data_IF_086686742752
#
_entry.id   IF_086686742752
#
_cell.length_a   1.000
_cell.length_b   1.000
_cell.length_c   1.000
_cell.angle_alpha   90.00
_cell.angle_beta   90.00
_cell.angle_gamma   90.00
#
_symmetry.space_group_name_H-M   'P 1'
#
loop_
_entity.id
_entity.type
_entity.pdbx_description
1 polymer ?
#
# COMPACT_ATOMS: atom_id res chain seq x y z
N UNK A 1 -4.73 42.57 -30.54
CA UNK A 1 -4.72 41.24 -31.20
C UNK A 1 -3.46 40.59 -30.71
N UNK A 2 -2.51 40.86 -30.03
CA UNK A 2 -1.35 40.71 -29.89
C UNK A 2 -0.99 39.45 -28.14
N UNK A 3 -2.27 39.20 -27.85
CA UNK A 3 -2.18 38.24 -26.65
C UNK A 3 -3.16 36.84 -26.84
N UNK A 4 -3.70 36.66 -27.87
CA UNK A 4 -4.06 35.89 -28.41
C UNK A 4 -3.06 34.81 -29.39
N UNK A 5 -2.23 35.59 -30.14
CA UNK A 5 -1.40 35.02 -30.89
C UNK A 5 -0.03 34.23 -30.55
N UNK A 6 0.06 34.70 -29.25
CA UNK A 6 1.13 34.33 -27.92
C UNK A 6 0.73 33.27 -27.48
N UNK A 7 -0.64 32.90 -27.28
CA UNK A 7 -1.38 31.76 -26.95
C UNK A 7 -1.12 30.80 -27.67
N UNK A 8 -1.67 30.90 -28.95
CA UNK A 8 -1.83 29.66 -29.81
C UNK A 8 -0.66 29.39 -30.21
N UNK A 9 0.67 30.20 -30.35
CA UNK A 9 2.41 29.82 -30.29
C UNK A 9 2.38 28.72 -29.16
N UNK A 10 2.03 28.97 -27.86
CA UNK A 10 2.15 28.45 -26.73
C UNK A 10 1.23 26.50 -26.67
N UNK A 11 0.07 26.67 -27.51
CA UNK A 11 -0.59 25.63 -27.21
C UNK A 11 -0.42 24.92 -28.05
N UNK A 12 0.34 25.11 -29.75
CA UNK A 12 0.45 24.39 -30.88
C UNK A 12 1.59 23.28 -30.25
N UNK A 13 2.59 23.23 -29.45
CA UNK A 13 3.70 22.32 -29.20
C UNK A 13 2.78 21.91 -28.22
N UNK A 14 2.28 21.79 -27.36
CA UNK A 14 1.46 20.73 -26.35
C UNK A 14 0.77 19.82 -27.46
N UNK A 15 -0.20 20.41 -27.79
CA UNK A 15 -1.07 19.30 -29.40
C UNK A 15 0.00 18.25 -29.75
N UNK A 16 0.70 18.83 -30.53
CA UNK A 16 2.09 18.09 -30.87
C UNK A 16 2.25 16.93 -29.90
N UNK A 17 2.78 17.24 -28.78
CA UNK A 17 3.39 16.09 -27.39
C UNK A 17 2.39 15.82 -27.31
N UNK A 18 0.92 15.74 -27.28
CA UNK A 18 -0.38 15.26 -27.06
C UNK A 18 -0.47 13.90 -28.17
N UNK A 19 -0.55 14.24 -29.07
CA UNK A 19 -0.51 13.76 -30.33
C UNK A 19 0.55 12.18 -30.34
N UNK A 20 1.83 12.95 -30.29
CA UNK A 20 2.79 11.72 -29.48
C UNK A 20 2.79 10.82 -28.69
N UNK A 21 2.01 11.32 -27.56
CA UNK A 21 1.80 10.54 -26.27
C UNK A 21 0.28 9.34 -26.64
N UNK A 22 -0.06 9.87 -27.61
CA UNK A 22 -1.46 9.53 -28.08
C UNK A 22 -0.86 7.84 -28.87
N UNK A 23 -0.12 8.22 -29.84
CA UNK A 23 0.90 7.49 -31.19
C UNK A 23 1.45 6.40 -29.84
N UNK A 24 2.49 6.91 -28.98
CA UNK A 24 2.87 5.71 -28.28
C UNK A 24 2.04 4.94 -27.16
N UNK A 25 0.83 5.48 -26.87
CA UNK A 25 -0.43 4.97 -25.81
C UNK A 25 -0.88 3.84 -27.06
N UNK A 26 -0.88 3.81 -27.94
CA UNK A 26 -1.41 2.61 -28.68
C UNK A 26 -0.72 1.80 -29.02
N UNK A 27 0.97 2.03 -29.53
CA UNK A 27 1.78 0.54 -29.80
C UNK A 27 1.76 -0.02 -27.86
N UNK A 28 1.90 0.57 -26.87
CA UNK A 28 1.56 -0.07 -25.67
C UNK A 28 0.50 -0.70 -25.80
N UNK A 29 -0.86 -0.43 -25.82
CA UNK A 29 -1.72 -1.17 -26.22
C UNK A 29 -1.78 -2.58 -27.16
N UNK A 30 -0.99 -1.84 -28.34
CA UNK A 30 -0.98 -3.44 -28.58
C UNK A 30 0.43 -4.67 -28.36
N UNK A 31 0.99 -3.77 -27.47
CA UNK A 31 1.52 -4.50 -26.22
C UNK A 31 1.05 -5.37 -25.63
N UNK A 32 0.30 -4.90 -24.82
CA UNK A 32 -0.93 -5.34 -23.88
C UNK A 32 -1.44 -6.78 -24.29
N UNK A 33 -2.05 -6.13 -25.81
CA UNK A 33 -3.04 -6.94 -26.21
C UNK A 33 -2.15 -8.35 -26.75
N UNK A 34 -1.12 -8.51 -27.36
CA UNK A 34 0.08 -9.24 -27.41
C UNK A 34 0.23 -10.21 -26.38
N UNK A 35 0.18 -9.25 -25.36
CA UNK A 35 0.53 -10.24 -23.89
C UNK A 35 -0.71 -11.09 -23.10
N UNK A 36 -1.93 -10.49 -23.45
CA UNK A 36 -3.27 -11.31 -22.95
C UNK A 36 -3.66 -12.53 -23.97
N UNK A 37 -3.30 -12.28 -25.13
CA UNK A 37 -3.15 -13.71 -25.99
C UNK A 37 -2.21 -14.55 -25.73
N UNK A 38 -1.24 -14.18 -25.24
CA UNK A 38 -0.22 -15.16 -25.02
C UNK A 38 -0.74 -15.96 -23.58
N UNK A 39 -0.90 -15.31 -22.55
CA UNK A 39 -1.34 -15.44 -21.84
C UNK A 39 -2.75 -16.71 -22.04
N UNK A 40 -2.98 -16.19 -22.63
CA UNK A 40 -4.92 -16.96 -22.04
C UNK A 40 -4.22 -18.48 -23.40
N UNK A 41 -2.92 -18.05 -24.50
CA UNK A 41 -1.82 -19.38 -25.08
C UNK A 41 -1.81 -20.37 -23.91
N UNK A 42 -0.93 -19.99 -23.01
CA UNK A 42 -0.31 -20.32 -21.63
C UNK A 42 -1.66 -21.16 -20.81
N UNK A 43 -2.70 -20.38 -20.44
CA UNK A 43 -3.73 -21.05 -19.55
C UNK A 43 -4.55 -22.00 -20.40
N UNK A 44 -4.76 -22.03 -21.66
CA UNK A 44 -5.11 -23.15 -22.76
C UNK A 44 -4.07 -24.58 -22.84
N UNK A 45 -2.73 -23.97 -22.59
CA UNK A 45 -1.71 -25.26 -22.75
C UNK A 45 -2.13 -25.71 -20.57
N UNK A 46 -2.40 -24.89 -19.97
CA UNK A 46 -2.15 -25.70 -18.43
C UNK A 46 -3.62 -26.12 -18.28
N UNK A 47 -4.44 -25.79 -19.36
CA UNK A 47 -5.77 -26.32 -18.85
C UNK A 47 -6.08 -27.63 -19.85
N UNK A 48 -5.10 -28.08 -20.66
CA UNK A 48 -5.14 -29.15 -21.16
C UNK A 48 -4.68 -30.50 -20.29
N UNK A 49 -4.51 -30.07 -18.92
CA UNK A 49 -4.13 -31.05 -17.91
C UNK A 49 -5.14 -31.64 -17.06
N UNK A 50 -6.20 -31.07 -17.14
CA UNK A 50 -7.65 -31.68 -16.82
C UNK A 50 -8.87 -30.73 -17.50
N UNK A 51 -9.45 -32.14 -18.21
CA UNK A 51 -10.72 -32.14 -18.75
C UNK A 51 -12.43 -31.27 -17.95
N UNK A 52 -13.07 -31.33 -18.85
CA UNK A 52 -13.32 -31.04 -20.38
C UNK A 52 -14.51 -29.59 -20.17
N UNK A 53 -14.44 -28.99 -21.19
CA UNK A 53 -15.47 -27.89 -21.91
C UNK A 53 -16.52 -27.33 -21.61
N UNK A 54 -17.61 -26.53 -21.68
CA UNK A 54 -17.31 -25.47 -22.72
C UNK A 54 -17.63 -24.01 -22.35
N UNK A 55 -17.89 -23.27 -23.26
CA UNK A 55 -18.92 -22.14 -23.65
C UNK A 55 -18.46 -20.72 -24.52
N UNK A 56 -18.69 -20.33 -25.48
CA UNK A 56 -18.25 -19.54 -26.20
C UNK A 56 -17.49 -18.32 -26.50
N UNK A 57 -16.81 -17.83 -27.07
CA UNK A 57 -15.92 -16.87 -26.87
C UNK A 57 -16.50 -15.39 -26.35
N UNK A 58 -15.70 -14.90 -25.67
CA UNK A 58 -15.99 -13.72 -24.58
C UNK A 58 -15.89 -12.76 -25.49
N UNK A 59 -16.68 -11.50 -25.53
CA UNK A 59 -16.33 -9.77 -26.21
C UNK A 59 -15.06 -9.55 -26.28
N UNK A 60 -14.66 -9.02 -27.51
CA UNK A 60 -13.12 -8.62 -28.09
C UNK A 60 -12.82 -7.38 -26.43
N UNK A 61 -11.74 -7.52 -25.68
CA UNK A 61 -11.10 -6.90 -24.56
C UNK A 61 -10.88 -5.49 -25.15
N UNK A 62 -11.98 -3.93 -25.22
CA UNK A 62 -11.92 -3.30 -25.02
C UNK A 62 -10.25 -2.13 -24.64
N UNK A 63 -9.64 -1.25 -25.28
CA UNK A 63 -8.14 -1.07 -24.67
C UNK A 63 -7.97 -0.50 -23.44
N UNK A 64 -7.40 -0.56 -22.12
CA UNK A 64 -6.89 -0.12 -21.42
C UNK A 64 -7.16 1.48 -21.35
N UNK A 65 -6.75 1.67 -22.07
CA UNK A 65 -6.64 3.24 -23.04
C UNK A 65 -7.77 3.96 -22.54
N UNK A 66 -8.67 3.43 -23.44
CA UNK A 66 -10.26 3.73 -23.65
C UNK A 66 -11.14 3.51 -22.60
N UNK A 67 -10.83 2.43 -21.72
CA UNK A 67 -11.34 2.22 -20.53
C UNK A 67 -10.84 3.39 -19.42
N UNK A 68 -9.56 3.88 -19.09
CA UNK A 68 -9.06 4.54 -18.43
C UNK A 68 -9.36 5.50 -18.53
N UNK A 69 -9.98 6.60 -19.78
CA UNK A 69 -10.48 7.94 -20.26
C UNK A 69 -11.90 7.98 -20.17
N UNK A 70 -12.79 6.89 -20.32
CA UNK A 70 -14.01 6.72 -19.30
C UNK A 70 -14.06 6.75 -18.49
N UNK A 71 -13.43 5.96 -17.29
CA UNK A 71 -13.03 5.69 -16.06
C UNK A 71 -12.87 7.72 -15.50
N UNK A 72 -11.79 8.01 -16.23
CA UNK A 72 -11.57 9.35 -16.06
C UNK A 72 -12.70 10.41 -16.21
N UNK A 73 -13.26 10.49 -17.45
CA UNK A 73 -14.92 11.05 -17.82
C UNK A 73 -15.40 11.10 -16.85
N UNK A 74 -15.76 9.47 -16.48
CA UNK A 74 -16.97 8.99 -14.95
C UNK A 74 -16.49 10.09 -14.05
N UNK A 75 -15.33 9.67 -13.54
CA UNK A 75 -15.11 10.47 -12.00
C UNK A 75 -14.98 12.14 -11.92
N UNK A 76 -14.93 12.77 -13.51
CA UNK A 76 -14.90 14.08 -13.60
C UNK A 76 -16.28 14.36 -13.46
N UNK A 77 -17.39 14.11 -14.05
CA UNK A 77 -18.27 14.17 -14.79
C UNK A 77 -19.22 13.81 -12.96
N UNK A 78 -18.54 13.11 -12.01
CA UNK A 78 -19.20 12.52 -11.03
C UNK A 78 -18.73 14.01 -9.81
N UNK A 79 -17.34 14.37 -10.01
CA UNK A 79 -16.94 15.40 -8.86
C UNK A 79 -17.51 16.47 -9.59
N UNK A 80 -17.80 16.97 -10.88
CA UNK A 80 -18.07 18.25 -10.67
C UNK A 80 -19.62 18.14 -11.01
N UNK A 81 -20.08 17.59 -10.16
CA UNK A 81 -22.01 17.39 -9.79
C UNK A 81 -21.66 17.70 -8.39
N UNK A 82 -22.37 19.27 -8.24
CA UNK A 82 -22.47 19.84 -6.80
C UNK A 82 -22.93 19.89 -5.63
N UNK A 83 -24.36 17.90 -6.13
CA UNK A 83 -24.74 17.16 -4.96
C UNK A 83 -24.40 15.78 -5.30
N UNK A 84 -23.18 14.86 -5.59
CA UNK A 84 -23.40 13.87 -6.18
C UNK A 84 -22.89 13.09 -4.88
N UNK A 85 -21.57 13.38 -4.72
CA UNK A 85 -20.39 12.60 -3.62
C UNK A 85 -19.02 13.26 -2.83
N UNK A 86 -19.61 13.30 -1.86
CA UNK A 86 -18.16 13.54 -0.80
C UNK A 86 -16.82 13.26 -1.90
N UNK A 87 -15.80 14.17 -1.74
CA UNK A 87 -14.33 14.08 -1.50
C UNK A 87 -13.95 12.85 -1.35
N UNK A 88 -14.09 12.19 -0.15
CA UNK A 88 -13.48 11.11 0.17
C UNK A 88 -14.34 9.84 -0.79
N UNK A 89 -16.07 9.87 -0.62
CA UNK A 89 -16.00 8.82 -1.91
C UNK A 89 -15.43 9.00 -2.87
N UNK A 90 -15.09 10.16 -3.84
CA UNK A 90 -14.32 10.00 -4.79
C UNK A 90 -13.59 9.92 -4.62
N UNK A 91 -12.53 9.77 -3.43
CA UNK A 91 -10.89 9.50 -3.76
C UNK A 91 -11.37 7.64 -3.66
N UNK A 92 -12.31 6.99 -2.94
CA UNK A 92 -12.27 5.88 -2.90
C UNK A 92 -13.00 4.67 -4.33
N UNK A 93 -13.25 6.09 -5.18
CA UNK A 93 -14.19 5.43 -6.61
C UNK A 93 -12.77 5.24 -7.35
N UNK A 94 -11.58 6.33 -7.53
CA UNK A 94 -10.06 6.44 -7.97
C UNK A 94 -9.75 4.95 -7.35
N UNK A 95 -9.43 4.71 -6.00
CA UNK A 95 -9.37 3.60 -5.71
C UNK A 95 -9.53 2.22 -6.32
N UNK A 96 -10.93 2.11 -6.36
CA UNK A 96 -11.55 1.17 -6.83
C UNK A 96 -11.54 0.78 -7.63
N UNK A 97 -11.73 1.85 -8.79
CA UNK A 97 -11.32 1.99 -10.27
C UNK A 97 -10.34 1.57 -11.08
N UNK A 98 -9.57 2.83 -10.77
CA UNK A 98 -8.23 3.56 -11.44
C UNK A 98 -6.83 2.54 -11.04
N UNK A 99 -6.79 2.43 -9.56
CA UNK A 99 -5.81 2.28 -8.91
C UNK A 99 -5.61 0.61 -8.56
N UNK A 100 -7.23 -0.40 -8.87
CA UNK A 100 -7.31 -2.06 -8.64
C UNK A 100 -6.64 -1.93 -10.22
N UNK A 101 -7.01 -1.44 -11.10
CA UNK A 101 -6.27 -1.86 -12.29
C UNK A 101 -5.31 -2.16 -13.16
N UNK A 102 -4.38 -0.91 -12.06
CA UNK A 102 -2.92 -0.45 -12.23
C UNK A 102 -2.51 -1.71 -11.63
N UNK A 103 -2.84 -1.80 -10.35
CA UNK A 103 -2.13 -2.94 -9.11
C UNK A 103 -2.53 -4.50 -9.78
N UNK A 104 -3.23 -4.37 -10.46
CA UNK A 104 -3.65 -5.88 -10.98
C UNK A 104 -2.70 -6.28 -12.36
N UNK A 105 -2.61 -5.34 -13.03
CA UNK A 105 -1.66 -5.81 -14.36
C UNK A 105 -0.48 -5.23 -13.95
N UNK A 106 -0.01 -4.30 -13.86
CA UNK A 106 1.32 -3.72 -13.76
C UNK A 106 2.47 -4.09 -13.12
N UNK A 107 2.37 -4.79 -12.20
CA UNK A 107 3.44 -5.50 -11.24
C UNK A 107 4.04 -7.04 -11.99
N UNK A 108 3.75 -7.22 -12.96
CA UNK A 108 3.91 -8.66 -13.73
C UNK A 108 4.81 -8.06 -15.29
N UNK A 109 4.62 -6.22 -15.14
CA UNK A 109 5.29 -6.02 -16.73
C UNK A 109 7.18 -5.35 -16.52
N UNK A 110 7.25 -5.51 -17.49
CA UNK A 110 9.03 -4.88 -16.93
C UNK A 110 8.55 -3.42 -17.68
N UNK A 111 8.12 -2.41 -17.13
CA UNK A 111 7.45 -0.88 -17.06
C UNK A 111 9.23 -0.35 -17.28
N UNK A 112 9.83 0.28 -18.66
CA UNK A 112 10.62 1.72 -18.63
C UNK A 112 10.08 2.33 -17.29
N UNK A 113 11.32 3.18 -17.43
CA UNK A 113 10.81 4.61 -16.14
C UNK A 113 10.26 5.75 -16.77
N UNK A 114 10.10 5.51 -18.44
CA UNK A 114 9.27 6.66 -19.20
C UNK A 114 7.82 6.08 -18.61
N UNK A 115 7.90 5.05 -18.63
CA UNK A 115 6.60 4.61 -18.77
C UNK A 115 5.65 4.20 -17.16
N UNK A 116 6.36 4.37 -16.35
CA UNK A 116 6.62 4.35 -14.90
C UNK A 116 6.11 5.84 -14.21
N UNK A 117 7.12 6.68 -15.16
CA UNK A 117 6.52 8.09 -15.05
C UNK A 117 4.90 8.54 -15.32
N UNK A 118 4.45 8.18 -16.74
CA UNK A 118 3.48 8.46 -17.47
C UNK A 118 2.16 7.26 -16.56
N UNK A 119 2.30 6.11 -16.00
CA UNK A 119 1.81 5.74 -15.05
C UNK A 119 1.21 6.49 -13.70
N UNK A 120 2.41 7.74 -12.99
CA UNK A 120 2.73 7.86 -12.14
C UNK A 120 1.74 9.66 -12.70
N UNK A 121 1.82 10.10 -13.43
CA UNK A 121 1.09 10.96 -13.84
C UNK A 121 -0.61 11.18 -13.77
N UNK A 122 -0.76 9.44 -14.36
CA UNK A 122 -2.36 9.57 -14.33
C UNK A 122 -3.36 8.77 -13.22
N UNK A 123 -2.13 8.68 -12.34
CA UNK A 123 -2.18 8.46 -10.87
C UNK A 123 -2.81 10.04 -10.22
N UNK A 124 -2.07 10.60 -10.34
CA UNK A 124 -2.31 12.42 -9.83
C UNK A 124 -2.92 12.98 -10.82
N UNK A 125 -3.56 12.96 -11.41
CA UNK A 125 -4.57 13.29 -12.89
C UNK A 125 -5.82 12.71 -12.49
N UNK A 126 -6.19 11.51 -11.73
CA UNK A 126 -7.09 11.00 -10.95
C UNK A 126 -7.98 11.33 -9.68
N UNK A 127 -6.21 11.46 -8.68
CA UNK A 127 -6.63 12.43 -7.88
C UNK A 127 -6.68 13.77 -7.47
N UNK A 128 -6.27 14.37 -8.67
CA UNK A 128 -6.28 15.75 -8.65
C UNK A 128 -7.80 15.98 -8.82
N UNK A 129 -8.57 15.31 -10.29
CA UNK A 129 -9.64 15.34 -10.49
C UNK A 129 -11.05 15.10 -9.23
N UNK A 130 -10.42 14.16 -8.57
CA UNK A 130 -11.57 13.73 -7.59
C UNK A 130 -11.47 14.47 -6.07
N UNK A 131 -10.62 15.40 -6.33
CA UNK A 131 -10.21 16.60 -5.52
C UNK A 131 -10.68 18.02 -6.04
N UNK A 132 -11.31 17.86 -7.09
CA UNK A 132 -11.70 19.04 -8.10
C UNK A 132 -10.53 20.04 -7.57
N UNK A 133 -9.35 19.44 -8.00
CA UNK A 133 -8.20 20.59 -8.06
C UNK A 133 -7.63 20.67 -9.31
N UNK A 134 -7.34 21.87 -9.83
CA UNK A 134 -6.47 22.15 -11.43
C UNK A 134 -5.26 21.31 -11.69
N UNK A 135 -5.09 20.83 -12.82
CA UNK A 135 -4.26 20.33 -13.53
C UNK A 135 -2.69 20.77 -12.97
N UNK A 136 -3.15 22.16 -13.25
CA UNK A 136 -1.66 23.00 -12.93
C UNK A 136 -1.06 22.77 -11.19
N UNK A 137 -2.13 22.28 -10.64
CA UNK A 137 -1.74 21.83 -8.86
C UNK A 137 0.26 21.47 -8.64
N UNK A 138 0.53 21.93 -7.90
CA UNK A 138 1.91 21.38 -7.78
C UNK A 138 1.96 20.09 -7.59
N UNK A 139 2.67 19.51 -8.43
CA UNK A 139 3.00 17.85 -7.63
C UNK A 139 3.64 17.77 -6.50
N UNK A 140 4.70 18.01 -5.88
CA UNK A 140 5.50 18.53 -4.86
C UNK A 140 4.65 18.30 -3.62
N UNK A 141 3.96 19.49 -3.59
CA UNK A 141 2.87 19.52 -3.06
C UNK A 141 1.69 18.61 -2.94
N UNK A 142 1.57 17.79 -3.99
CA UNK A 142 0.47 16.91 -3.39
C UNK A 142 0.75 15.44 -3.77
N UNK A 143 2.20 15.26 -3.38
CA UNK A 143 2.77 14.24 -2.84
C UNK A 143 3.00 14.70 -1.35
N UNK A 144 3.78 15.44 -0.62
CA UNK A 144 4.02 15.77 0.52
C UNK A 144 2.99 16.01 1.26
N UNK A 145 1.02 15.71 0.48
CA UNK A 145 0.54 15.60 1.38
C UNK A 145 0.14 14.28 2.12
N UNK A 146 0.55 13.56 0.92
CA UNK A 146 0.03 12.13 0.82
C UNK A 146 -1.44 11.20 0.67
N UNK A 147 -1.60 11.81 0.04
CA UNK A 147 -2.87 11.92 -0.67
C UNK A 147 -2.95 10.30 -1.25
N UNK A 148 -2.09 9.98 -2.43
CA UNK A 148 -1.85 8.63 -2.74
C UNK A 148 -0.51 8.86 -2.83
N UNK A 149 -0.48 6.75 -3.10
CA UNK A 149 0.95 6.22 -3.35
C UNK A 149 1.64 6.49 -5.16
N UNK A 150 3.02 6.23 -5.00
CA UNK A 150 3.43 6.60 -6.25
C UNK A 150 3.08 4.36 -7.01
N UNK A 151 3.26 4.47 -7.75
CA UNK A 151 3.29 3.22 -8.84
C UNK A 151 4.45 1.94 -7.86
N UNK A 152 5.80 2.71 -7.48
CA UNK A 152 6.33 1.61 -7.04
C UNK A 152 5.64 1.03 -5.76
N UNK A 153 5.51 2.20 -5.04
CA UNK A 153 5.03 1.78 -3.80
C UNK A 153 3.38 1.25 -3.78
N UNK A 154 2.90 1.14 -4.47
CA UNK A 154 1.62 0.07 -4.72
C UNK A 154 2.04 -0.70 -5.32
N UNK A 155 2.90 -1.23 -5.96
CA UNK A 155 3.68 -2.35 -6.23
C UNK A 155 3.84 -3.03 -5.22
N UNK A 156 5.10 -2.48 -4.35
CA UNK A 156 5.26 -3.13 -2.96
C UNK A 156 4.78 -3.25 -2.27
N UNK A 157 3.28 -2.36 -1.89
CA UNK A 157 1.98 -2.84 -1.34
C UNK A 157 1.36 -4.17 -1.63
N UNK A 158 1.25 -4.52 -3.38
CA UNK A 158 0.72 -5.37 -3.75
C UNK A 158 1.14 -6.50 -3.40
N UNK A 159 2.61 -6.78 -3.70
CA UNK A 159 3.69 -7.87 -3.66
C UNK A 159 3.82 -8.19 -2.31
N UNK A 160 4.12 -7.18 -1.56
CA UNK A 160 3.94 -7.85 0.25
C UNK A 160 2.53 -8.16 0.97
N UNK A 161 1.30 -7.89 0.34
CA UNK A 161 0.10 -8.47 0.50
C UNK A 161 -0.05 -9.67 -0.74
N UNK A 162 0.39 -10.57 -1.70
CA UNK A 162 0.77 -11.75 -2.19
C UNK A 162 1.62 -12.65 -1.23
N UNK A 163 2.77 -11.94 -1.19
CA UNK A 163 3.32 -12.96 0.23
C UNK A 163 2.85 -13.12 1.49
N UNK A 164 2.12 -12.13 1.99
CA UNK A 164 1.40 -12.47 2.93
C UNK A 164 0.33 -13.53 2.60
N UNK A 165 -0.63 -13.48 1.62
CA UNK A 165 -1.50 -14.73 1.32
C UNK A 165 -0.98 -15.74 1.23
N UNK A 166 0.35 -15.94 0.23
CA UNK A 166 1.02 -16.85 0.20
C UNK A 166 1.35 -17.64 1.21
N UNK A 167 2.10 -16.94 2.47
CA UNK A 167 3.15 -17.21 3.61
C UNK A 167 1.71 -17.89 4.52
N UNK A 168 0.39 -18.25 4.37
CA UNK A 168 -0.88 -18.29 5.14
C UNK A 168 -0.95 -19.70 4.98
N UNK A 169 -1.51 -20.46 3.81
CA UNK A 169 -1.74 -21.93 3.37
C UNK A 169 0.08 -22.74 3.35
N UNK A 170 0.13 -23.86 3.49
CA UNK A 170 0.52 -24.82 3.23
C UNK A 170 1.17 -25.23 2.12
N UNK A 171 0.29 -25.44 1.00
CA UNK A 171 0.43 -25.17 -0.36
C UNK A 171 1.45 -23.84 -1.02
N UNK A 172 1.11 -22.61 -0.14
CA UNK A 172 1.98 -21.35 -0.67
C UNK A 172 2.93 -21.37 -0.05
N UNK A 173 3.14 -21.53 1.02
CA UNK A 173 4.53 -21.89 1.51
C UNK A 173 5.73 -22.47 0.80
N UNK A 174 5.07 -23.97 0.53
CA UNK A 174 5.76 -24.79 -0.34
C UNK A 174 6.45 -23.75 -1.49
N UNK A 175 5.44 -23.44 -2.48
CA UNK A 175 5.78 -22.79 -3.30
C UNK A 175 6.82 -21.67 -3.19
N UNK A 176 6.75 -20.53 -1.80
CA UNK A 176 7.52 -19.63 -1.68
C UNK A 176 9.01 -20.23 -1.44
N UNK A 177 9.05 -21.45 -1.20
CA UNK A 177 10.21 -22.59 -0.75
C UNK A 177 10.73 -22.65 -2.29
N UNK A 178 9.88 -23.25 -2.88
CA UNK A 178 10.68 -22.98 -4.29
C UNK A 178 11.19 -21.70 -5.03
N UNK A 179 10.28 -20.91 -4.52
CA UNK A 179 10.84 -19.74 -5.54
C UNK A 179 11.82 -18.57 -4.31
N UNK A 180 12.54 -19.51 -3.14
CA UNK A 180 13.71 -19.38 -2.96
C UNK A 180 13.07 -17.50 -2.20
N UNK A 181 11.93 -17.48 -1.91
CA UNK A 181 11.64 -16.51 -1.35
C UNK A 181 11.04 -16.89 0.59
N UNK A 182 11.75 -15.41 0.84
CA UNK A 182 11.06 -15.26 2.75
C UNK A 182 9.90 -15.16 2.76
N UNK A 183 9.01 -16.14 3.69
CA UNK A 183 7.29 -16.02 4.21
C UNK A 183 7.86 -14.69 4.99
N UNK A 184 6.47 -13.80 5.01
CA UNK A 184 6.33 -12.04 5.54
C UNK A 184 5.94 -12.28 6.98
N UNK A 185 5.57 -13.66 7.64
CA UNK A 185 4.65 -14.15 8.45
C UNK A 185 5.70 -15.13 9.16
N UNK A 186 5.97 -14.44 10.35
CA UNK A 186 5.92 -15.63 11.33
C UNK A 186 5.81 -17.02 11.33
N UNK A 187 6.79 -18.14 11.38
CA UNK A 187 6.51 -19.72 10.85
C UNK A 187 5.35 -20.27 12.19
N UNK A 188 4.43 -21.51 11.71
CA UNK A 188 3.44 -22.27 12.30
C UNK A 188 3.01 -21.69 13.64
N UNK A 189 3.91 -21.16 14.92
CA UNK A 189 4.17 -20.94 16.14
C UNK A 189 3.46 -19.74 16.70
N UNK A 190 2.69 -19.27 15.40
CA UNK A 190 2.30 -18.22 15.71
C UNK A 190 0.69 -18.40 17.05
N UNK A 191 0.36 -17.99 17.84
CA UNK A 191 -0.81 -18.11 18.61
C UNK A 191 -1.80 -17.34 18.54
N UNK A 192 -3.03 -17.54 18.37
CA UNK A 192 -4.14 -16.61 18.28
C UNK A 192 -3.83 -15.84 19.69
N UNK A 193 -4.35 -14.33 19.39
CA UNK A 193 -4.60 -13.60 20.55
C UNK A 193 -5.99 -13.74 21.51
N UNK A 194 -5.78 -14.01 22.52
CA UNK A 194 -7.35 -14.60 23.20
C UNK A 194 -8.27 -13.58 23.21
N UNK A 195 -9.51 -13.78 22.53
CA UNK A 195 -10.54 -12.97 22.28
C UNK A 195 -10.77 -11.48 23.43
N UNK A 196 -10.97 -12.04 24.37
CA UNK A 196 -10.79 -10.85 25.18
C UNK A 196 -9.87 -9.22 25.31
N UNK A 197 -8.90 -9.74 24.14
CA UNK A 197 -7.53 -8.66 24.18
C UNK A 197 -7.53 -8.34 22.81
N UNK A 198 -8.47 -9.15 21.54
CA UNK A 198 -9.12 -8.59 20.67
C UNK A 198 -9.90 -7.62 20.40
N UNK A 199 -10.96 -7.83 21.12
CA UNK A 199 -12.22 -7.28 21.18
C UNK A 199 -12.34 -6.02 21.70
N UNK A 200 -10.92 -5.82 22.44
CA UNK A 200 -11.05 -4.19 22.82
C UNK A 200 -9.86 -3.20 22.25
N UNK A 201 -9.37 -4.19 21.34
CA UNK A 201 -8.37 -3.18 20.26
C UNK A 201 -9.11 -2.53 19.04
N UNK A 202 -8.58 -1.78 19.02
CA UNK A 202 -8.91 -0.74 17.42
C UNK A 202 -7.36 -0.47 16.82
N UNK A 203 -7.43 -1.38 15.84
CA UNK A 203 -6.22 -0.28 15.37
C UNK A 203 -6.09 0.37 13.80
N UNK A 204 -5.60 1.23 14.10
CA UNK A 204 -5.74 2.51 13.25
C UNK A 204 -4.72 1.73 11.75
N UNK A 205 -5.51 2.57 10.44
CA UNK A 205 -4.94 2.25 9.26
C UNK A 205 -3.47 2.67 8.81
N UNK A 206 -2.85 2.17 8.42
CA UNK A 206 -1.34 2.10 8.33
C UNK A 206 -1.46 3.85 7.67
N UNK A 207 -0.45 4.28 8.06
CA UNK A 207 -0.32 5.81 7.40
C UNK A 207 0.45 5.96 5.96
N UNK A 208 0.25 6.18 5.01
CA UNK A 208 0.36 6.38 3.42
C UNK A 208 1.52 6.70 3.16
N UNK A 209 2.81 6.72 2.15
CA UNK A 209 3.81 7.74 1.85
C UNK A 209 4.66 7.73 3.29
N UNK A 210 4.92 6.12 3.71
CA UNK A 210 5.80 6.46 5.11
C UNK A 210 7.09 5.79 4.91
N UNK A 211 7.59 5.11 3.48
CA UNK A 211 8.39 4.55 3.51
C UNK A 211 9.95 5.30 4.24
N UNK A 212 11.02 4.69 4.70
CA UNK A 212 11.96 5.04 5.68
C UNK A 212 13.00 6.04 4.87
N UNK A 213 13.40 5.54 3.56
CA UNK A 213 14.08 6.55 2.94
C UNK A 213 13.80 7.42 1.97
N UNK A 214 12.12 7.05 1.46
CA UNK A 214 12.08 7.90 0.73
C UNK A 214 10.92 8.90 1.17
N UNK A 215 10.35 9.12 2.34
CA UNK A 215 9.44 9.66 2.49
C UNK A 215 9.64 10.42 4.84
N UNK A 216 10.43 10.81 4.47
CA UNK A 216 11.62 10.53 6.02
C UNK A 216 10.69 12.05 6.75
N UNK A 217 10.18 12.98 5.56
CA UNK A 217 9.69 14.46 6.16
C UNK A 217 8.17 14.01 6.57
N UNK A 218 7.78 13.24 5.90
CA UNK A 218 6.17 12.65 5.91
C UNK A 218 6.44 11.72 7.62
N UNK A 219 7.12 11.37 7.57
CA UNK A 219 7.20 10.29 8.94
C UNK A 219 7.53 11.40 10.36
N UNK A 220 8.63 12.45 10.11
CA UNK A 220 9.00 13.45 11.16
C UNK A 220 7.17 13.95 11.25
N UNK A 221 6.75 14.53 10.66
CA UNK A 221 5.31 15.52 10.40
C UNK A 221 4.39 14.54 10.94
N UNK A 222 4.37 13.21 10.66
CA UNK A 222 3.33 12.11 11.25
C UNK A 222 3.75 11.54 12.78
N UNK A 223 5.11 12.13 13.15
CA UNK A 223 5.20 11.80 14.72
C UNK A 223 4.81 13.29 15.18
N UNK A 224 5.46 14.51 14.86
CA UNK A 224 5.19 15.82 15.42
C UNK A 224 3.79 15.81 15.77
N UNK A 225 2.58 15.20 14.75
CA UNK A 225 1.28 15.56 14.87
C UNK A 225 0.74 14.26 15.83
N UNK A 226 1.11 13.54 15.99
CA UNK A 226 0.75 12.21 16.77
C UNK A 226 1.23 12.53 18.48
N UNK A 227 2.50 13.44 18.66
CA UNK A 227 2.85 13.80 19.55
C UNK A 227 2.20 14.97 20.12
N UNK A 228 2.12 16.50 19.19
CA UNK A 228 1.18 17.01 19.91
C UNK A 228 -0.37 16.83 19.85
N UNK A 229 -0.71 15.40 19.92
CA UNK A 229 -2.51 14.95 20.12
C UNK A 229 -2.61 14.16 21.24
N UNK A 230 -1.28 13.65 21.26
CA UNK A 230 -1.41 12.51 23.00
C UNK A 230 -0.50 13.06 23.52
N UNK A 231 0.36 14.10 23.87
CA UNK A 231 1.03 14.53 24.70
C UNK A 231 0.36 14.97 25.81
N UNK A 232 -1.20 14.88 26.33
CA UNK A 232 -1.35 15.36 27.37
C UNK A 232 -2.19 14.34 27.72
N UNK A 233 -2.78 12.72 27.02
CA UNK A 233 -2.83 11.80 27.75
C UNK A 233 -1.61 11.06 28.73
N UNK A 234 -2.05 10.47 29.92
CA UNK A 234 -1.35 9.62 30.90
C UNK A 234 -1.11 8.48 30.07
N UNK A 235 -2.00 8.03 29.70
CA UNK A 235 -2.27 6.23 29.34
C UNK A 235 -1.58 6.29 27.80
N UNK A 236 -0.36 6.51 27.81
CA UNK A 236 0.49 6.77 26.26
C UNK A 236 1.19 6.29 26.37
N UNK A 237 1.52 4.47 25.72
CA UNK A 237 2.59 3.94 25.56
C UNK A 237 3.73 3.70 24.41
N UNK A 238 4.94 4.09 24.18
CA UNK A 238 5.61 4.03 23.36
C UNK A 238 6.50 3.15 23.08
N UNK A 239 6.81 1.90 22.43
CA UNK A 239 7.89 0.56 22.07
C UNK A 239 8.64 0.63 21.39
N UNK A 240 9.51 -0.07 21.72
CA UNK A 240 10.49 -0.49 20.83
C UNK A 240 11.40 -1.97 20.96
N UNK A 241 11.56 -2.41 19.78
CA UNK A 241 12.39 -3.80 20.84
C UNK A 241 14.04 -3.49 19.79
N UNK A 242 14.58 -3.80 20.00
CA UNK A 242 15.97 -3.50 19.34
C UNK A 242 16.87 -4.79 19.47
N UNK A 243 17.91 -5.40 18.41
CA UNK A 243 18.65 -6.59 18.94
C UNK A 243 19.68 -6.51 19.38
N UNK A 244 20.16 -7.60 20.44
CA UNK A 244 21.98 -6.91 20.81
C UNK A 244 22.99 -7.68 19.92
N UNK A 245 23.53 -7.11 19.47
CA UNK A 245 24.80 -7.46 19.15
C UNK A 245 25.99 -8.49 18.78
N UNK A 246 25.74 -9.69 20.37
CA UNK A 246 26.49 -9.95 20.88
C UNK A 246 25.91 -11.45 20.93
N UNK A 247 24.41 -11.59 21.05
CA UNK A 247 23.58 -12.47 21.35
C UNK A 247 22.32 -12.16 20.76
N UNK A 248 21.62 -13.66 20.43
CA UNK A 248 19.99 -14.07 20.13
C UNK A 248 19.18 -13.78 20.50
N UNK A 249 19.15 -12.27 21.34
CA UNK A 249 18.38 -12.01 22.02
C UNK A 249 17.82 -9.99 21.94
N UNK A 250 16.89 -9.78 21.95
CA UNK A 250 16.41 -8.29 21.74
C UNK A 250 16.49 -7.94 23.22
N UNK A 251 16.55 -6.48 23.17
CA UNK A 251 16.16 -5.26 24.28
C UNK A 251 14.82 -4.68 24.28
N UNK A 252 14.16 -4.81 25.28
CA UNK A 252 12.88 -4.44 24.86
C UNK A 252 13.01 -2.98 25.88
N UNK A 253 11.48 -2.24 25.18
CA UNK A 253 11.49 -0.68 25.82
C UNK A 253 9.86 -0.13 26.17
N UNK A 254 9.64 -0.20 27.07
CA UNK A 254 8.06 0.47 27.11
C UNK A 254 8.08 1.86 27.79
N UNK A 255 7.96 2.56 27.33
CA UNK A 255 8.40 4.29 27.59
C UNK A 255 6.90 4.78 27.64
N UNK A 256 6.78 5.67 28.74
CA UNK A 256 5.65 6.32 29.20
C UNK A 256 5.89 8.33 28.08
N UNK A 257 4.72 8.90 28.01
CA UNK A 257 5.21 10.19 27.27
C UNK A 257 5.91 11.26 28.07
N UNK A 258 6.61 11.06 28.83
CA UNK A 258 7.57 11.32 29.49
C UNK A 258 9.40 11.48 28.92
N UNK A 259 9.06 9.89 27.94
CA UNK A 259 10.37 9.14 27.37
C UNK A 259 10.95 8.53 28.40
N UNK A 260 10.21 8.15 29.68
CA UNK A 260 10.93 7.37 30.60
C UNK A 260 10.62 6.09 30.29
N UNK A 261 11.45 5.46 30.80
CA UNK A 261 11.15 4.13 30.66
C UNK A 261 10.29 2.81 31.79
N UNK A 262 9.07 2.69 31.52
CA UNK A 262 8.37 2.02 32.61
C UNK A 262 7.96 0.40 32.72
N UNK A 263 9.39 0.22 31.66
CA UNK A 263 9.16 -1.33 31.64
C UNK A 263 10.84 -1.34 30.63
N UNK A 264 11.53 -2.23 30.83
CA UNK A 264 12.79 -2.63 30.13
C UNK A 264 13.15 -4.06 30.13
N UNK A 265 13.01 -4.91 29.59
CA UNK A 265 13.11 -6.53 29.97
C UNK A 265 13.90 -6.65 28.75
N UNK A 266 13.98 -8.49 28.44
CA UNK A 266 15.20 -8.85 27.20
C UNK A 266 13.93 -10.16 26.97
N UNK A 267 13.97 -10.08 25.83
CA UNK A 267 13.67 -11.36 24.98
C UNK A 267 14.61 -12.17 24.00
N UNK A 268 14.88 -13.58 24.13
CA UNK A 268 15.20 -14.51 23.57
C UNK A 268 14.23 -14.90 22.47
N UNK A 269 14.55 -14.30 20.84
CA UNK A 269 14.06 -14.39 19.94
C UNK A 269 15.28 -14.35 18.57
N UNK A 270 14.91 -15.00 17.31
CA UNK A 270 16.03 -15.05 16.25
C UNK A 270 15.60 -14.31 15.53
N UNK A 271 14.14 -13.47 15.34
CA UNK A 271 13.69 -12.24 14.93
C UNK A 271 13.38 -11.50 15.04
N UNK A 272 13.79 -9.77 15.03
CA UNK A 272 13.58 -8.73 15.06
C UNK A 272 11.54 -8.46 15.09
N UNK A 273 11.02 -9.01 14.53
CA UNK A 273 9.25 -8.95 14.31
C UNK A 273 8.89 -9.83 15.58
N UNK A 274 9.09 -10.92 15.78
CA UNK A 274 9.03 -11.85 17.32
C UNK A 274 9.39 -10.83 18.23
N UNK A 275 10.31 -10.11 18.55
CA UNK A 275 10.89 -9.20 19.76
C UNK A 275 9.84 -8.03 19.83
N UNK A 276 9.89 -7.63 18.78
CA UNK A 276 8.96 -6.20 19.18
C UNK A 276 7.76 -6.54 19.24
N UNK A 277 6.84 -7.71 18.91
CA UNK A 277 5.50 -7.94 19.60
C UNK A 277 5.52 -7.93 20.95
N UNK A 278 6.49 -8.12 21.60
CA UNK A 278 6.28 -8.32 23.25
C UNK A 278 5.94 -6.72 24.09
N UNK A 279 6.68 -5.87 22.92
CA UNK A 279 6.71 -4.82 23.98
C UNK A 279 5.20 -4.24 24.40
N UNK A 280 4.53 -4.76 22.78
CA UNK A 280 3.22 -4.09 22.82
C UNK A 280 2.26 -5.16 24.19
N UNK A 281 2.39 -5.90 23.84
CA UNK A 281 1.52 -6.99 25.14
C UNK A 281 2.08 -5.91 26.30
N UNK A 282 3.13 -6.07 26.53
CA UNK A 282 3.54 -5.90 28.16
C UNK A 282 2.85 -4.20 28.08
N UNK A 283 2.85 -3.55 26.90
CA UNK A 283 2.03 -2.41 27.57
C UNK A 283 0.45 -2.31 27.82
N UNK A 284 0.00 -3.30 26.65
CA UNK A 284 -1.60 -3.63 27.24
C UNK A 284 -1.88 -4.71 28.44
N UNK A 285 -0.88 -5.22 28.85
CA UNK A 285 -1.01 -5.92 29.93
C UNK A 285 -0.86 -5.67 31.60
N UNK A 286 0.55 -5.25 31.36
CA UNK A 286 0.88 -4.89 32.86
C UNK A 286 0.68 -3.36 32.81
N UNK A 287 0.51 -2.13 31.93
CA UNK A 287 0.44 -0.89 31.96
C UNK A 287 -1.02 -0.69 31.61
N UNK A 288 -1.57 -1.70 31.35
CA UNK A 288 -2.96 -1.47 30.92
C UNK A 288 -2.94 0.27 29.91
N UNK A 289 -2.28 0.77 28.86
CA UNK A 289 -2.24 1.48 28.49
C UNK A 289 -3.47 1.88 27.15
N UNK A 290 -3.95 2.83 27.09
CA UNK A 290 -5.02 3.19 26.29
C UNK A 290 -4.55 3.33 24.60
N UNK A 291 -3.36 4.00 24.52
CA UNK A 291 -2.67 3.98 23.54
C UNK A 291 -1.37 3.40 23.57
N UNK A 292 -1.17 2.96 22.44
CA UNK A 292 0.73 1.96 22.31
C UNK A 292 0.70 2.72 20.34
N UNK A 293 2.13 3.13 20.52
CA UNK A 293 2.49 3.72 19.56
C UNK A 293 3.74 2.63 19.08
N UNK A 294 3.88 1.96 18.22
CA UNK A 294 4.58 1.30 17.74
C UNK A 294 5.05 1.78 15.99
N UNK A 295 6.62 1.68 15.91
CA UNK A 295 7.10 2.15 14.09
C UNK A 295 7.29 0.87 13.47
N UNK A 296 6.78 -0.60 13.87
CA UNK A 296 6.90 -1.64 13.10
C UNK A 296 5.75 -2.13 12.44
N UNK A 297 5.95 -1.34 11.28
CA UNK A 297 4.73 -2.31 10.27
C UNK A 297 4.43 -3.56 10.58
N UNK A 298 5.19 -4.52 10.20
CA UNK A 298 5.28 -5.79 10.18
C UNK A 298 4.08 -6.43 11.48
N UNK A 299 4.90 -5.72 12.91
CA UNK A 299 3.82 -6.04 13.91
C UNK A 299 2.18 -5.14 14.05
N UNK A 300 1.86 -4.22 13.80
CA UNK A 300 1.06 -3.61 13.68
C UNK A 300 -0.01 -4.62 12.89
N UNK A 301 0.20 -4.82 11.76
CA UNK A 301 -0.33 -5.82 10.52
C UNK A 301 -0.79 -6.99 11.36
N UNK A 302 0.13 -7.53 12.29
CA UNK A 302 0.14 -9.22 13.08
C UNK A 302 -1.18 -9.23 14.02
N UNK A 303 -1.13 -7.75 14.92
CA UNK A 303 -2.09 -7.84 15.58
C UNK A 303 -3.79 -7.41 15.19
N UNK A 304 -3.26 -6.57 14.11
CA UNK A 304 -4.84 -6.13 12.85
C UNK A 304 -5.39 -7.91 12.44
N UNK A 305 -3.98 -8.78 12.23
CA UNK A 305 -4.68 -9.97 11.86
C UNK A 305 -5.11 -11.21 12.55
N UNK A 306 -4.47 -11.04 14.04
CA UNK A 306 -4.92 -11.81 15.09
C UNK A 306 -3.76 -12.72 15.59
N UNK A 307 -3.22 -13.49 14.71
CA UNK A 307 -1.80 -14.25 15.22
C UNK A 307 -0.75 -13.41 15.58
N UNK A 308 -0.32 -14.12 17.18
CA UNK A 308 1.41 -13.35 17.29
C UNK A 308 2.21 -14.16 17.78
N UNK A 309 3.71 -13.90 17.78
CA UNK A 309 4.73 -14.74 18.36
C UNK A 309 4.22 -15.50 19.43
N UNK A 310 4.64 -16.72 20.18
CA UNK A 310 5.12 -16.93 21.38
C UNK A 310 5.53 -16.74 22.79
N UNK A 311 6.65 -15.78 22.63
CA UNK A 311 6.72 -14.69 23.37
C UNK A 311 5.74 -13.80 23.62
N UNK A 312 5.52 -12.81 23.13
CA UNK A 312 4.25 -12.14 23.34
C UNK A 312 2.57 -12.99 23.82
N UNK A 313 2.43 -14.09 23.08
CA UNK A 313 1.56 -14.79 23.42
C UNK A 313 1.43 -15.31 24.84
N UNK A 314 2.54 -15.54 25.36
CA UNK A 314 2.70 -16.31 27.15
C UNK A 314 2.42 -14.89 27.92
N UNK A 315 2.00 -13.81 27.96
CA UNK A 315 1.91 -12.45 28.09
C UNK A 315 0.58 -12.27 27.72
N UNK A 316 -0.15 -12.57 27.06
CA UNK A 316 -1.54 -12.46 26.88
C UNK A 316 -2.37 -13.14 27.88
#
# INVERSE_FOLDING_TARGET
MTRFTRLEDRVAPIETRMAAIDSHLAALDARVAALETRQSATEATLAHRSLPAPLTPAPTPTSPATLYNRTMHFIRRIANRHHGMRKHDLRRLVQAFVLSRFVYSLPYLFLSCTEEYKVNCLIRQAYKSALSLPTSTSTDRLLSMGVHNSLTELTEVHRTAQLLLLSRPRPGRALLSTLKLSPLLPLPISLPIPSHVSSRQAIDPLPKNMHPKHHPSCRAARASALWRKFRRQPDVAYVNAAPYRQYAAHALAVTENSLRPIITASVCTSTSVEAEETPITLAITQISAEYVFSDSKPVVCNYAVGPVAPPAARIL
#
